data_IF_599720624838
#
_entry.id   IF_599720624838
#
_cell.length_a   1.000
_cell.length_b   1.000
_cell.length_c   1.000
_cell.angle_alpha   90.00
_cell.angle_beta   90.00
_cell.angle_gamma   90.00
#
_symmetry.space_group_name_H-M   'P 1'
#
loop_
_entity.id
_entity.type
_entity.pdbx_description
1 polymer ?
#
# COMPACT_ATOMS: atom_id res chain seq x y z
N UNK A 1 20.49 55.74 42.88
CA UNK A 1 21.11 55.55 41.60
C UNK A 1 20.76 54.15 41.93
N UNK A 2 19.57 53.00 41.37
CA UNK A 2 19.51 51.29 41.90
C UNK A 2 18.45 51.35 40.19
N UNK A 3 19.07 51.23 39.45
CA UNK A 3 18.22 50.79 37.86
C UNK A 3 17.75 49.37 38.61
N UNK A 4 16.69 48.58 38.74
CA UNK A 4 15.94 47.56 38.38
C UNK A 4 15.88 47.01 37.20
N UNK A 5 16.53 45.85 36.50
CA UNK A 5 16.91 45.17 35.61
C UNK A 5 15.55 44.81 35.33
N UNK A 6 14.99 44.81 35.12
CA UNK A 6 13.44 44.33 34.45
C UNK A 6 13.96 42.83 33.76
N UNK A 7 14.24 41.92 34.32
CA UNK A 7 14.69 40.69 33.57
C UNK A 7 13.79 39.72 33.42
N UNK A 8 12.78 39.86 32.24
CA UNK A 8 11.59 39.07 31.26
C UNK A 8 11.84 37.67 31.48
N UNK A 9 11.39 36.89 32.70
CA UNK A 9 11.21 35.78 33.62
C UNK A 9 10.45 35.10 32.42
N UNK A 10 11.43 34.61 31.75
CA UNK A 10 10.84 33.73 30.82
C UNK A 10 9.67 32.25 31.55
N UNK A 11 8.69 32.21 30.16
CA UNK A 11 7.29 31.84 30.98
C UNK A 11 7.48 30.15 31.26
N UNK A 12 6.83 29.72 32.47
CA UNK A 12 7.80 28.44 32.30
C UNK A 12 7.07 27.20 31.20
N UNK A 13 8.49 26.64 31.30
CA UNK A 13 8.46 25.34 29.97
C UNK A 13 7.13 24.81 30.31
N UNK A 14 6.73 24.06 31.12
CA UNK A 14 5.94 23.47 31.64
C UNK A 14 4.52 23.77 31.21
N UNK A 15 4.60 25.15 31.24
CA UNK A 15 3.04 25.47 30.69
C UNK A 15 2.63 25.54 29.15
N UNK A 16 3.53 25.72 28.44
CA UNK A 16 3.97 25.33 26.49
C UNK A 16 3.32 23.73 26.69
N UNK A 17 3.70 22.59 26.91
CA UNK A 17 3.60 21.61 27.01
C UNK A 17 2.29 20.98 27.50
N UNK A 18 1.63 21.72 28.73
CA UNK A 18 0.34 21.17 29.30
C UNK A 18 -0.78 21.87 27.88
N UNK A 19 -0.43 22.67 27.30
CA UNK A 19 -2.14 22.75 26.34
C UNK A 19 -1.22 22.25 25.12
N UNK A 20 -0.68 21.79 24.94
CA UNK A 20 -0.05 20.74 23.74
C UNK A 20 -1.06 19.62 23.74
N UNK A 21 -0.77 19.02 25.05
CA UNK A 21 -1.25 17.74 25.49
C UNK A 21 -2.87 17.22 25.65
N UNK A 22 -3.59 18.69 25.97
CA UNK A 22 -4.44 18.86 25.81
C UNK A 22 -5.23 18.79 24.86
N UNK A 23 -4.75 19.48 23.51
CA UNK A 23 -4.88 19.44 21.95
C UNK A 23 -4.70 18.68 21.16
N UNK A 24 -4.05 17.30 21.51
CA UNK A 24 -3.62 16.21 20.59
C UNK A 24 -4.76 15.50 21.14
N UNK A 25 -5.52 15.03 22.65
CA UNK A 25 -6.35 14.26 23.63
C UNK A 25 -7.69 15.18 22.71
N UNK A 26 -7.58 16.33 22.80
CA UNK A 26 -9.07 17.01 22.10
C UNK A 26 -9.33 16.60 20.83
N UNK A 27 -8.13 16.50 20.18
CA UNK A 27 -8.04 16.13 18.54
C UNK A 27 -8.78 14.44 18.40
N UNK A 28 -8.27 13.35 19.18
CA UNK A 28 -8.38 12.21 18.79
C UNK A 28 -10.10 12.38 19.41
N UNK A 29 -10.35 12.92 20.58
CA UNK A 29 -11.99 12.81 20.95
C UNK A 29 -12.75 13.25 19.29
N UNK A 30 -12.49 14.36 18.94
CA UNK A 30 -13.43 14.35 17.80
C UNK A 30 -13.67 13.63 16.77
N UNK A 31 -12.58 12.80 16.16
CA UNK A 31 -12.43 11.99 15.32
C UNK A 31 -12.65 10.39 15.51
N UNK A 32 -12.87 10.22 16.66
CA UNK A 32 -12.89 8.73 17.37
C UNK A 32 -13.28 7.88 16.52
N UNK A 33 -14.40 8.16 15.89
CA UNK A 33 -15.00 7.25 14.60
C UNK A 33 -13.65 6.37 13.21
N UNK A 34 -13.32 7.92 13.12
CA UNK A 34 -12.07 7.29 12.08
C UNK A 34 -11.09 6.46 12.44
N UNK A 35 -10.71 6.73 13.84
CA UNK A 35 -9.74 6.35 14.67
C UNK A 35 -10.04 4.76 14.85
N UNK A 36 -11.39 4.55 15.51
CA UNK A 36 -12.15 3.34 15.34
C UNK A 36 -12.08 2.69 14.27
N UNK A 37 -12.35 2.80 13.06
CA UNK A 37 -12.50 2.49 11.98
C UNK A 37 -11.17 1.97 11.27
N UNK A 38 -10.13 2.85 11.67
CA UNK A 38 -8.64 2.44 11.91
C UNK A 38 -7.79 1.37 12.00
N UNK A 39 -8.56 1.54 13.78
CA UNK A 39 -7.74 0.63 14.56
C UNK A 39 -7.92 -1.11 14.35
N UNK A 40 -8.80 -1.30 13.88
CA UNK A 40 -9.43 -2.64 13.10
C UNK A 40 -8.75 -3.49 12.48
N UNK A 41 -7.95 -2.68 11.00
CA UNK A 41 -6.78 -3.27 10.21
C UNK A 41 -5.95 -3.02 10.99
N UNK A 42 -5.35 -2.08 11.58
CA UNK A 42 -3.81 -1.62 12.18
C UNK A 42 -3.90 -3.02 13.11
N UNK A 43 -4.82 -3.15 14.67
CA UNK A 43 -4.84 -4.77 14.91
C UNK A 43 -4.69 -5.85 14.07
N UNK A 44 -5.13 -5.93 13.16
CA UNK A 44 -5.02 -7.44 12.12
C UNK A 44 -3.73 -7.11 11.77
N UNK A 45 -3.13 -6.12 10.99
CA UNK A 45 -2.31 -6.23 10.83
C UNK A 45 -0.61 -6.71 11.57
N UNK A 46 -0.97 -5.81 12.78
CA UNK A 46 0.03 -6.07 13.88
C UNK A 46 0.07 -7.73 13.95
N UNK A 47 -1.41 -8.17 14.77
CA UNK A 47 -1.17 -9.99 15.14
C UNK A 47 -1.02 -10.89 13.57
N UNK A 48 -1.34 -10.71 12.79
CA UNK A 48 -1.28 -11.73 11.80
C UNK A 48 0.04 -10.87 10.87
N UNK A 49 0.87 -9.76 10.37
CA UNK A 49 1.91 -9.10 9.79
C UNK A 49 3.13 -8.93 10.74
N UNK A 50 2.80 -8.67 11.84
CA UNK A 50 4.39 -7.97 12.33
C UNK A 50 3.88 -9.39 13.70
N UNK A 51 3.17 -9.70 13.94
CA UNK A 51 3.46 -11.51 15.00
C UNK A 51 4.26 -12.39 14.53
N UNK A 52 4.37 -12.71 13.06
CA UNK A 52 5.09 -14.01 12.20
C UNK A 52 6.44 -13.28 12.25
N UNK A 53 6.70 -12.05 11.86
CA UNK A 53 7.93 -11.52 11.60
C UNK A 53 8.34 -11.15 13.17
N UNK A 54 8.16 -11.53 14.64
CA UNK A 54 8.84 -11.93 15.35
C UNK A 54 9.21 -13.14 15.60
N UNK A 55 8.98 -13.98 14.82
CA UNK A 55 9.36 -15.05 14.82
C UNK A 55 10.64 -15.47 13.48
N UNK A 56 11.16 -14.45 12.42
CA UNK A 56 12.23 -14.23 12.08
C UNK A 56 13.89 -14.12 12.77
N UNK A 57 13.52 -13.79 14.42
CA UNK A 57 14.43 -14.57 15.04
C UNK A 57 15.28 -15.51 15.03
N UNK A 58 14.41 -16.99 14.70
CA UNK A 58 15.18 -18.11 14.54
C UNK A 58 16.17 -17.82 13.07
N UNK A 59 16.34 -17.09 12.65
CA UNK A 59 17.62 -16.80 11.60
C UNK A 59 19.05 -16.93 11.89
N UNK A 60 18.87 -15.68 13.52
CA UNK A 60 19.87 -15.66 14.29
C UNK A 60 20.32 -16.82 15.45
N UNK A 61 19.30 -18.23 15.49
CA UNK A 61 19.69 -18.97 16.30
C UNK A 61 19.64 -20.28 15.21
N UNK A 62 20.26 -21.43 16.06
CA UNK A 62 20.39 -22.60 15.62
C UNK A 62 18.81 -23.17 15.95
N UNK A 63 18.43 -23.42 14.56
CA UNK A 63 16.94 -24.04 14.80
C UNK A 63 17.40 -25.66 14.65
N UNK A 64 17.18 -26.50 15.13
CA UNK A 64 16.83 -28.19 14.84
C UNK A 64 16.02 -28.93 14.38
N UNK A 65 15.34 -29.14 13.53
CA UNK A 65 13.91 -29.96 13.66
C UNK A 65 14.33 -30.64 14.63
N UNK A 66 13.19 -30.98 15.43
CA UNK A 66 13.30 -31.57 16.92
C UNK A 66 13.43 -31.49 17.67
N UNK A 67 14.13 -29.78 18.13
CA UNK A 67 14.56 -29.23 19.13
C UNK A 67 13.52 -27.71 19.89
N UNK A 68 13.56 -27.37 20.79
CA UNK A 68 13.31 -26.43 21.03
C UNK A 68 12.57 -25.19 20.18
N UNK A 69 11.28 -25.05 20.05
CA UNK A 69 10.82 -24.29 19.30
C UNK A 69 11.42 -22.57 19.31
N UNK A 70 12.06 -22.45 19.75
CA UNK A 70 12.96 -21.29 20.06
C UNK A 70 14.26 -21.07 19.49
N UNK A 71 14.95 -22.45 19.42
CA UNK A 71 16.52 -22.57 18.86
C UNK A 71 17.41 -22.19 19.98
N UNK A 72 18.67 -23.51 19.97
CA UNK A 72 19.46 -23.61 21.34
C UNK A 72 20.09 -22.98 21.44
N UNK A 73 21.16 -22.04 20.22
CA UNK A 73 22.17 -21.78 20.90
C UNK A 73 22.03 -20.12 19.33
N UNK A 74 22.67 -19.41 19.81
CA UNK A 74 22.87 -18.06 19.45
C UNK A 74 24.04 -18.14 18.29
N UNK A 75 23.53 -18.26 16.94
CA UNK A 75 24.45 -18.49 16.23
C UNK A 75 24.94 -17.64 15.46
N UNK A 76 24.14 -16.34 15.41
CA UNK A 76 24.55 -15.28 14.30
C UNK A 76 24.38 -15.11 13.38
N UNK A 77 25.32 -14.51 12.44
CA UNK A 77 25.60 -14.47 11.22
C UNK A 77 25.91 -15.43 10.11
N UNK A 78 26.27 -17.15 11.05
CA UNK A 78 26.58 -18.04 10.76
C UNK A 78 25.89 -18.82 9.09
N UNK A 79 24.31 -18.25 9.27
CA UNK A 79 23.34 -19.21 8.03
C UNK A 79 23.44 -18.08 7.29
N UNK A 80 24.01 -16.97 7.13
CA UNK A 80 24.04 -15.89 6.31
C UNK A 80 25.57 -16.40 5.36
N UNK A 81 26.43 -16.28 5.96
CA UNK A 81 27.65 -16.48 5.49
C UNK A 81 27.67 -18.00 4.48
N UNK A 82 26.95 -18.89 5.06
CA UNK A 82 26.62 -20.16 4.08
C UNK A 82 25.72 -19.85 3.22
N UNK A 83 24.97 -19.19 3.45
CA UNK A 83 23.49 -18.74 2.03
C UNK A 83 24.52 -18.06 0.96
N UNK A 84 25.39 -17.18 1.40
CA UNK A 84 26.08 -15.97 0.50
C UNK A 84 27.14 -16.96 -0.20
N UNK A 85 27.67 -18.00 0.21
CA UNK A 85 28.91 -18.30 0.05
C UNK A 85 28.44 -19.73 -1.25
N UNK A 86 27.54 -19.97 -1.22
CA UNK A 86 26.58 -20.84 -1.93
C UNK A 86 26.07 -20.55 -3.57
N UNK A 87 27.17 -20.82 -4.59
CA UNK A 87 26.89 -20.88 -5.96
C UNK A 87 25.86 -20.83 -6.26
N UNK A 88 24.62 -21.73 -5.97
CA UNK A 88 23.19 -21.73 -6.12
C UNK A 88 22.61 -20.35 -6.34
N UNK A 89 22.61 -20.31 -4.80
CA UNK A 89 22.17 -18.91 -4.14
C UNK A 89 22.40 -17.71 -5.54
N UNK A 90 23.12 -17.57 -5.95
CA UNK A 90 23.41 -16.30 -6.75
C UNK A 90 23.08 -16.37 -8.13
N UNK A 91 22.86 -18.01 -8.52
CA UNK A 91 22.06 -18.18 -10.01
C UNK A 91 20.92 -18.16 -9.58
N UNK A 92 20.38 -18.68 -8.62
CA UNK A 92 18.71 -18.52 -8.58
C UNK A 92 18.53 -16.92 -8.29
N UNK A 93 19.01 -16.26 -7.38
CA UNK A 93 18.88 -14.73 -6.86
C UNK A 93 18.94 -13.84 -8.63
N UNK A 94 19.88 -14.31 -9.32
CA UNK A 94 20.01 -13.42 -10.55
C UNK A 94 18.76 -14.12 -11.78
N UNK A 95 18.05 -14.71 -11.69
CA UNK A 95 17.17 -15.42 -12.12
C UNK A 95 16.02 -14.95 -11.09
N UNK A 96 15.40 -15.00 -10.31
CA UNK A 96 14.40 -13.78 -9.60
C UNK A 96 14.63 -12.49 -10.03
N UNK A 97 15.74 -11.92 -10.01
CA UNK A 97 15.80 -10.36 -10.61
C UNK A 97 15.55 -10.36 -11.50
N UNK A 98 16.25 -11.24 -12.77
CA UNK A 98 15.75 -11.46 -14.30
C UNK A 98 14.09 -11.61 -14.83
N UNK A 99 13.79 -12.47 -13.81
CA UNK A 99 12.01 -12.48 -14.22
C UNK A 99 11.49 -11.23 -13.36
N UNK A 100 11.57 -11.05 -12.35
CA UNK A 100 10.57 -9.79 -11.75
C UNK A 100 11.14 -8.09 -12.60
N UNK A 101 12.21 -8.44 -13.00
CA UNK A 101 12.87 -7.20 -14.25
C UNK A 101 11.73 -7.46 -15.59
N UNK A 102 11.84 -8.60 -15.74
CA UNK A 102 10.81 -9.03 -17.05
C UNK A 102 9.34 -9.00 -17.02
N UNK A 103 8.73 -9.63 -15.56
CA UNK A 103 7.92 -8.93 -14.97
C UNK A 103 7.26 -8.09 -15.19
N UNK A 104 8.26 -6.90 -14.42
CA UNK A 104 7.57 -5.62 -14.60
C UNK A 104 7.49 -4.95 -15.57
N UNK A 105 8.65 -5.39 -16.70
CA UNK A 105 8.75 -4.37 -17.93
C UNK A 105 7.31 -5.05 -18.91
N UNK A 106 6.85 -6.33 -18.54
CA UNK A 106 5.93 -6.90 -19.72
C UNK A 106 4.59 -6.43 -18.74
N UNK A 107 4.12 -6.49 -17.63
CA UNK A 107 3.08 -6.38 -17.17
C UNK A 107 2.58 -4.91 -16.27
N UNK A 108 3.95 -4.19 -17.02
CA UNK A 108 3.26 -2.60 -16.98
C UNK A 108 2.71 -2.01 -18.29
N UNK A 109 3.47 -2.35 -19.38
CA UNK A 109 3.14 -1.59 -20.83
C UNK A 109 1.23 -3.09 -21.14
N UNK A 110 1.55 -3.64 -20.59
CA UNK A 110 -0.27 -4.84 -21.26
C UNK A 110 -1.10 -3.83 -21.18
N UNK A 111 -1.22 -3.73 -19.95
CA UNK A 111 -2.56 -2.93 -19.41
C UNK A 111 -2.98 -1.40 -20.12
N UNK A 112 -1.61 -0.87 -20.11
CA UNK A 112 -1.78 0.13 -21.06
C UNK A 112 -2.29 0.42 -22.00
N UNK A 113 -1.51 -0.82 -23.00
CA UNK A 113 -1.64 -0.96 -24.55
C UNK A 113 -3.29 -1.36 -24.87
N UNK A 114 -3.99 -2.08 -23.69
CA UNK A 114 -5.19 -3.13 -23.75
C UNK A 114 -5.70 -1.59 -23.37
N UNK A 115 -5.73 -0.68 -22.24
CA UNK A 115 -6.66 0.40 -22.45
C UNK A 115 -6.94 1.17 -23.29
N UNK A 116 -5.77 1.62 -24.05
CA UNK A 116 -5.91 1.87 -25.53
C UNK A 116 -6.27 1.53 -26.22
N UNK A 117 -6.02 0.18 -26.66
CA UNK A 117 -6.86 -0.64 -27.41
C UNK A 117 -8.32 -0.82 -27.85
N UNK A 118 -8.90 -1.06 -25.93
CA UNK A 118 -10.31 -0.84 -25.77
C UNK A 118 -10.44 0.83 -26.19
N UNK A 119 -10.50 1.84 -25.35
CA UNK A 119 -10.67 3.19 -25.43
C UNK A 119 -10.65 3.92 -27.09
N UNK A 120 -9.98 3.06 -28.27
CA UNK A 120 -9.89 2.90 -29.27
C UNK A 120 -11.43 2.98 -30.03
N UNK A 121 -11.43 1.60 -29.68
CA UNK A 121 -12.62 0.83 -30.17
C UNK A 121 -14.46 1.70 -30.10
N UNK A 122 -14.19 2.19 -28.50
CA UNK A 122 -14.67 2.90 -28.39
C UNK A 122 -15.35 4.13 -28.95
N UNK A 123 -14.15 4.91 -29.51
CA UNK A 123 -14.49 6.03 -29.97
C UNK A 123 -14.63 6.22 -31.71
N UNK A 124 -14.37 5.13 -32.37
CA UNK A 124 -15.31 4.84 -33.87
C UNK A 124 -16.66 4.38 -33.50
N UNK A 125 -16.94 3.33 -32.40
CA UNK A 125 -18.50 3.41 -32.30
C UNK A 125 -19.31 4.68 -32.31
N UNK A 126 -18.75 5.94 -31.45
CA UNK A 126 -19.39 7.63 -31.23
C UNK A 126 -19.29 8.53 -32.47
N UNK A 127 -18.51 7.79 -33.44
CA UNK A 127 -18.41 8.43 -34.84
C UNK A 127 -19.58 7.72 -35.54
N UNK A 128 -19.42 6.19 -35.14
CA UNK A 128 -20.63 5.67 -36.04
C UNK A 128 -22.03 6.32 -36.08
N UNK A 129 -22.00 6.22 -34.48
CA UNK A 129 -23.41 6.43 -33.81
C UNK A 129 -23.77 8.02 -34.66
N UNK A 130 -22.96 8.93 -34.49
CA UNK A 130 -23.32 10.36 -35.03
C UNK A 130 -23.46 10.34 -36.61
N UNK A 131 -22.74 9.74 -37.31
CA UNK A 131 -22.89 9.34 -38.55
C UNK A 131 -24.61 8.91 -39.06
N UNK A 132 -24.46 7.98 -38.32
CA UNK A 132 -26.58 7.10 -37.95
C UNK A 132 -27.11 8.61 -37.67
N UNK A 133 -26.75 9.02 -36.54
CA UNK A 133 -28.06 10.19 -36.59
C UNK A 133 -28.12 10.56 -37.59
N UNK A 134 -27.37 11.41 -38.36
CA UNK A 134 -27.32 12.28 -39.37
C UNK A 134 -27.70 11.55 -40.46
N UNK A 135 -28.37 10.20 -40.24
CA UNK A 135 -28.99 9.42 -41.43
C UNK A 135 -30.51 9.15 -41.52
N UNK A 136 -31.02 10.08 -40.33
CA UNK A 136 -32.68 9.88 -39.67
C UNK A 136 -32.81 8.93 -38.98
N UNK A 137 -31.81 7.77 -38.93
CA UNK A 137 -32.55 6.43 -38.32
C UNK A 137 -32.67 6.56 -36.68
N UNK A 138 -33.06 7.35 -36.05
CA UNK A 138 -33.06 7.92 -34.42
C UNK A 138 -34.19 7.45 -34.05
N UNK A 139 -35.24 6.33 -34.54
CA UNK A 139 -36.13 4.65 -34.21
C UNK A 139 -35.03 3.90 -33.79
N UNK A 140 -34.30 3.44 -34.23
CA UNK A 140 -33.07 2.41 -34.13
C UNK A 140 -32.03 2.96 -33.05
N UNK A 141 -31.55 4.28 -33.10
CA UNK A 141 -30.89 4.86 -32.00
C UNK A 141 -31.34 4.63 -30.40
N UNK A 142 -32.82 4.76 -30.44
CA UNK A 142 -33.24 4.63 -29.20
C UNK A 142 -33.31 3.10 -28.71
N UNK A 143 -33.48 2.38 -29.36
CA UNK A 143 -33.59 0.12 -28.71
C UNK A 143 -32.20 0.62 -29.10
N UNK A 144 -30.93 1.25 -29.58
CA UNK A 144 -29.49 0.76 -29.33
C UNK A 144 -29.30 1.13 -27.82
N UNK A 145 -29.59 2.60 -27.68
CA UNK A 145 -29.26 3.17 -26.43
C UNK A 145 -30.29 2.62 -25.16
N UNK A 146 -30.93 2.25 -25.00
CA UNK A 146 -31.92 1.45 -24.05
C UNK A 146 -31.25 0.25 -23.86
N UNK A 147 -30.79 -0.68 -24.65
CA UNK A 147 -29.58 -1.30 -24.17
C UNK A 147 -28.44 -1.29 -24.15
N UNK A 148 -27.89 -0.22 -24.74
CA UNK A 148 -26.58 0.15 -23.94
C UNK A 148 -26.50 0.85 -23.02
N UNK A 149 -27.42 1.15 -22.21
CA UNK A 149 -27.99 2.06 -20.71
C UNK A 149 -27.95 0.58 -19.99
N UNK A 150 -29.28 -0.38 -20.63
CA UNK A 150 -29.48 -1.60 -19.80
C UNK A 150 -28.13 -2.37 -19.36
N UNK A 151 -27.06 -2.11 -20.60
CA UNK A 151 -25.76 -3.40 -20.27
C UNK A 151 -24.91 -2.47 -18.98
N UNK A 152 -24.87 -0.85 -19.56
CA UNK A 152 -24.19 -0.31 -18.55
C UNK A 152 -24.65 0.31 -17.30
N UNK A 153 -25.37 -0.17 -17.13
CA UNK A 153 -26.46 -0.23 -15.62
C UNK A 153 -26.40 -1.91 -14.75
N UNK A 154 -26.29 -2.54 -15.54
CA UNK A 154 -25.99 -3.83 -14.89
C UNK A 154 -24.24 -4.31 -14.72
N UNK A 155 -23.55 -3.39 -14.74
CA UNK A 155 -22.08 -3.41 -14.48
C UNK A 155 -21.79 -2.50 -13.22
#
# INVERSE_FOLDING_TARGET
>A
MESKTFSPSLPPENAVNQRKRHAVFSALRKDWQLYSLLVIPVIYLLIFKYGPMIGNVIAFRRFVPGGSIFGEKWVGLHYFRMFIEDPTFWRVFSNSLILGGLTLLCTFPVPIIFALLLKRNLSEYDAFINELKGQGLDSYLELTNNTYKKYKEKK
#
